data_IF_233301642102
#
_entry.id   IF_233301642102
#
_cell.length_a   1.000
_cell.length_b   1.000
_cell.length_c   1.000
_cell.angle_alpha   90.00
_cell.angle_beta   90.00
_cell.angle_gamma   90.00
#
_symmetry.space_group_name_H-M   'P 1'
#
loop_
_entity.id
_entity.type
_entity.pdbx_description
1 polymer ?
#
# COMPACT_ATOMS: atom_id res chain seq x y z
N UNK A 1 76.89 -58.22 24.63
CA UNK A 1 78.21 -56.83 24.88
C UNK A 1 76.52 -55.90 24.61
N UNK A 2 76.91 -55.14 25.59
CA UNK A 2 75.28 -53.88 25.94
C UNK A 2 74.33 -53.54 24.82
N UNK A 3 73.46 -53.37 24.64
CA UNK A 3 72.41 -52.02 25.18
C UNK A 3 71.18 -52.15 25.00
N UNK A 4 70.25 -51.88 25.92
CA UNK A 4 68.97 -52.35 26.28
C UNK A 4 67.68 -51.50 24.98
N UNK A 5 67.16 -52.05 24.87
CA UNK A 5 65.70 -51.94 24.12
C UNK A 5 64.78 -51.62 25.36
N UNK A 6 63.90 -49.99 25.53
CA UNK A 6 62.55 -49.82 25.58
C UNK A 6 62.34 -49.04 24.37
N UNK A 7 61.11 -49.32 24.09
CA UNK A 7 59.93 -49.00 23.40
C UNK A 7 58.67 -48.96 23.74
N UNK A 8 57.83 -47.78 24.59
CA UNK A 8 56.74 -47.56 24.53
C UNK A 8 55.27 -47.74 23.63
N UNK A 9 54.67 -48.48 24.27
CA UNK A 9 53.03 -48.46 23.94
C UNK A 9 52.59 -46.73 23.72
N UNK A 10 51.90 -46.88 22.46
CA UNK A 10 51.01 -45.55 22.04
C UNK A 10 49.66 -46.27 22.30
N UNK A 11 49.27 -45.32 23.13
CA UNK A 11 47.51 -45.15 24.06
C UNK A 11 46.66 -43.71 23.29
N UNK A 12 45.65 -44.66 22.02
CA UNK A 12 45.27 -43.56 21.88
C UNK A 12 44.08 -42.76 22.82
N UNK A 13 44.31 -41.53 22.95
CA UNK A 13 43.48 -40.73 23.53
C UNK A 13 41.85 -40.41 22.63
N UNK A 14 41.07 -41.35 23.01
CA UNK A 14 39.80 -40.44 22.47
C UNK A 14 39.20 -39.31 23.30
N UNK A 15 39.05 -38.15 22.86
CA UNK A 15 38.70 -36.96 23.54
C UNK A 15 37.31 -36.56 23.25
N UNK A 16 36.28 -37.36 23.89
CA UNK A 16 34.51 -36.99 23.86
C UNK A 16 34.56 -35.46 24.29
N UNK A 17 34.29 -34.40 23.37
CA UNK A 17 34.00 -33.37 23.81
C UNK A 17 32.41 -33.11 24.19
N UNK A 18 31.98 -33.27 25.38
CA UNK A 18 30.51 -32.61 26.09
C UNK A 18 30.33 -31.87 26.02
N UNK A 19 29.92 -31.25 24.89
CA UNK A 19 28.76 -29.89 24.44
C UNK A 19 27.94 -30.30 25.86
N UNK A 20 28.04 -29.22 26.59
CA UNK A 20 26.60 -28.89 27.39
C UNK A 20 25.25 -28.45 26.48
N UNK A 21 24.22 -29.52 27.04
CA UNK A 21 23.13 -29.00 26.40
C UNK A 21 22.37 -28.07 26.85
N UNK A 22 22.60 -26.84 26.61
CA UNK A 22 21.74 -25.70 27.27
C UNK A 22 20.42 -25.86 26.64
N UNK A 23 19.17 -26.49 27.79
CA UNK A 23 17.83 -26.56 27.56
C UNK A 23 17.77 -25.14 27.15
N UNK A 24 17.04 -24.97 25.93
CA UNK A 24 16.55 -24.05 25.49
C UNK A 24 15.36 -23.62 26.62
N UNK A 25 15.03 -23.29 27.75
CA UNK A 25 14.21 -22.71 28.82
C UNK A 25 13.28 -22.19 27.26
N UNK A 26 11.80 -23.28 26.92
CA UNK A 26 10.85 -22.07 26.09
C UNK A 26 9.87 -21.26 27.28
N UNK A 27 10.30 -19.77 27.38
CA UNK A 27 9.88 -18.90 28.36
C UNK A 27 9.25 -18.81 26.60
N UNK A 28 7.76 -19.20 26.94
CA UNK A 28 6.61 -18.29 26.37
C UNK A 28 6.67 -17.06 27.07
N UNK A 29 7.61 -16.14 25.99
CA UNK A 29 7.71 -14.64 26.66
C UNK A 29 5.99 -14.27 26.85
N UNK A 30 5.56 -14.10 28.67
CA UNK A 30 4.39 -13.63 28.62
C UNK A 30 4.27 -12.38 27.90
N UNK A 31 2.65 -12.33 27.89
CA UNK A 31 1.85 -11.28 26.78
C UNK A 31 2.09 -10.08 27.19
N UNK A 32 3.21 -9.41 26.04
CA UNK A 32 3.06 -7.77 26.56
C UNK A 32 2.11 -7.52 27.72
N UNK A 33 2.06 -6.30 27.32
CA UNK A 33 1.08 -5.32 28.59
C UNK A 33 1.10 -3.95 26.92
N UNK A 34 0.35 -3.42 26.43
CA UNK A 34 0.61 -2.35 25.67
C UNK A 34 -0.83 -1.44 25.93
N UNK A 35 -0.33 -0.39 25.64
CA UNK A 35 -1.21 1.09 25.82
C UNK A 35 -1.74 0.52 23.99
N UNK A 36 -3.03 0.12 24.17
CA UNK A 36 -4.18 -0.01 22.89
C UNK A 36 -5.51 1.30 22.77
N UNK A 37 -5.27 1.96 21.66
CA UNK A 37 -6.27 2.49 21.37
C UNK A 37 -6.79 2.53 19.77
N UNK A 38 -8.32 2.84 19.65
CA UNK A 38 -8.81 2.91 18.08
C UNK A 38 -9.46 4.06 18.18
N UNK A 39 -9.60 4.22 16.72
CA UNK A 39 -10.44 5.52 16.82
C UNK A 39 -10.61 5.52 15.09
N UNK A 40 -12.43 6.10 14.55
CA UNK A 40 -12.79 6.17 13.35
C UNK A 40 -13.60 7.16 13.12
N UNK A 41 -13.27 7.79 12.06
CA UNK A 41 -13.92 9.08 11.15
C UNK A 41 -14.23 9.19 9.96
N UNK A 42 -14.77 10.17 9.45
CA UNK A 42 -15.29 10.13 8.38
C UNK A 42 -14.23 10.81 7.31
N UNK A 43 -14.03 10.68 6.41
CA UNK A 43 -13.12 10.94 5.35
C UNK A 43 -13.97 11.80 4.28
N UNK A 44 -14.98 11.13 3.66
CA UNK A 44 -15.56 11.25 2.77
C UNK A 44 -15.44 13.04 2.44
N UNK A 45 -15.42 12.73 0.97
CA UNK A 45 -15.04 13.94 0.15
C UNK A 45 -16.20 14.47 -0.29
N UNK A 46 -16.12 15.60 -1.45
CA UNK A 46 -17.37 15.96 -2.56
C UNK A 46 -18.02 14.93 -3.20
N UNK A 47 -19.60 14.83 -3.03
CA UNK A 47 -20.53 14.00 -4.14
C UNK A 47 -20.73 13.98 -5.25
N UNK A 48 -20.31 15.05 -5.58
CA UNK A 48 -21.07 15.71 -6.98
C UNK A 48 -19.82 16.44 -7.47
N UNK A 49 -19.47 16.25 -8.99
CA UNK A 49 -18.92 16.96 -10.40
C UNK A 49 -17.56 16.61 -9.74
N UNK A 50 -16.80 16.11 -9.02
CA UNK A 50 -15.24 15.69 -8.64
C UNK A 50 -14.78 14.42 -9.79
N UNK A 51 -14.02 14.58 -10.21
CA UNK A 51 -13.45 13.72 -11.02
C UNK A 51 -12.84 12.08 -9.99
N UNK A 52 -13.40 11.39 -9.94
CA UNK A 52 -12.65 9.88 -9.05
C UNK A 52 -11.72 9.46 -9.39
N UNK A 53 -10.58 9.36 -8.46
CA UNK A 53 -9.01 8.90 -8.03
C UNK A 53 -9.28 7.34 -8.34
N UNK A 54 -8.17 6.91 -8.89
CA UNK A 54 -8.12 5.38 -9.35
C UNK A 54 -7.58 5.27 -10.84
N UNK A 55 -9.33 5.45 -11.86
CA UNK A 55 -8.88 4.88 -12.72
C UNK A 55 -8.22 6.16 -14.13
N UNK A 56 -8.33 7.27 -13.78
CA UNK A 56 -7.91 8.48 -14.70
C UNK A 56 -9.21 8.93 -15.98
N UNK A 57 -10.07 8.24 -15.76
CA UNK A 57 -11.73 8.52 -16.67
C UNK A 57 -11.75 10.05 -16.71
N UNK A 58 -11.95 10.38 -18.17
CA UNK A 58 -12.06 11.85 -17.87
C UNK A 58 -13.80 12.02 -17.44
N UNK A 59 -14.56 11.14 -17.72
CA UNK A 59 -16.20 10.80 -17.94
C UNK A 59 -16.44 10.46 -15.98
N UNK A 60 -15.56 9.93 -15.25
CA UNK A 60 -15.96 9.61 -13.92
C UNK A 60 -15.39 10.36 -13.42
N UNK A 61 -17.06 10.54 -12.78
CA UNK A 61 -17.39 12.06 -11.97
C UNK A 61 -18.47 11.72 -10.43
N UNK A 62 -18.04 11.88 -9.88
CA UNK A 62 -19.06 11.89 -8.64
C UNK A 62 -20.23 12.39 -8.38
N UNK A 63 -21.14 11.74 -8.07
CA UNK A 63 -22.72 11.92 -8.39
C UNK A 63 -23.81 11.37 -7.40
N UNK A 64 -22.86 11.17 -6.40
CA UNK A 64 -23.40 10.39 -4.68
C UNK A 64 -22.62 9.55 -4.00
N UNK A 65 -23.22 8.87 -3.19
CA UNK A 65 -22.72 8.00 -2.47
C UNK A 65 -23.21 6.63 -2.37
N UNK A 66 -22.96 6.22 -2.30
CA UNK A 66 -22.86 4.69 -1.82
C UNK A 66 -22.33 4.25 -0.63
N UNK A 67 -21.09 4.20 -0.16
CA UNK A 67 -20.43 4.20 1.00
C UNK A 67 -20.01 4.75 1.52
N UNK A 68 -19.69 5.59 2.66
CA UNK A 68 -18.77 7.05 3.25
C UNK A 68 -17.74 6.15 3.26
N UNK A 69 -16.59 6.75 2.95
CA UNK A 69 -15.17 6.77 3.16
C UNK A 69 -14.50 7.18 4.83
N UNK A 70 -13.98 6.17 5.16
CA UNK A 70 -12.98 6.23 7.03
C UNK A 70 -11.69 5.78 7.15
N UNK A 71 -11.24 7.16 7.91
CA UNK A 71 -10.25 6.75 8.55
C UNK A 71 -10.29 6.15 9.98
N UNK A 72 -9.38 4.78 10.03
CA UNK A 72 -9.45 4.29 10.75
C UNK A 72 -7.77 3.96 11.65
N UNK A 73 -7.86 4.59 12.55
CA UNK A 73 -6.78 4.35 13.39
C UNK A 73 -6.21 3.38 14.69
N UNK A 74 -5.20 3.04 13.98
CA UNK A 74 -4.80 1.95 15.51
C UNK A 74 -3.08 2.82 16.41
N UNK A 75 -4.04 2.80 17.65
CA UNK A 75 -2.57 3.21 18.52
C UNK A 75 -1.89 1.61 19.21
N UNK A 76 -0.22 1.73 19.15
CA UNK A 76 0.30 1.09 19.87
C UNK A 76 1.21 1.63 20.69
N UNK A 77 1.36 1.23 22.66
CA UNK A 77 2.08 2.40 22.80
C UNK A 77 3.12 0.84 24.12
N UNK A 78 4.37 1.12 24.25
CA UNK A 78 4.72 0.57 25.87
C UNK A 78 5.14 1.43 26.80
N UNK A 79 5.87 0.91 27.83
CA UNK A 79 6.43 2.52 28.18
C UNK A 79 7.06 3.36 28.20
N UNK A 80 7.39 3.13 26.75
CA UNK A 80 8.86 4.62 26.41
C UNK A 80 8.10 4.87 24.55
N UNK A 81 7.47 3.89 23.92
CA UNK A 81 7.29 4.43 22.41
C UNK A 81 6.15 4.38 22.21
N UNK A 82 5.35 5.04 21.26
CA UNK A 82 4.09 4.56 20.56
C UNK A 82 3.99 4.80 19.14
N UNK A 83 3.22 4.12 18.15
CA UNK A 83 2.96 4.15 17.28
C UNK A 83 1.28 4.45 16.50
N UNK A 84 1.53 5.27 15.61
CA UNK A 84 0.25 5.36 14.68
C UNK A 84 -0.03 4.59 13.61
N UNK A 85 -1.08 3.79 13.99
CA UNK A 85 -1.45 2.72 12.07
C UNK A 85 -2.75 3.37 11.70
N UNK A 86 -2.55 3.92 10.42
CA UNK A 86 -3.84 4.77 9.85
C UNK A 86 -3.78 3.98 8.59
N UNK A 87 -5.25 2.92 8.21
CA UNK A 87 -5.97 2.76 6.96
C UNK A 87 -7.30 3.69 6.68
N UNK A 88 -7.06 4.41 5.49
CA UNK A 88 -7.94 5.27 4.91
C UNK A 88 -8.47 4.93 3.57
N UNK A 89 -9.71 4.95 4.11
CA UNK A 89 -10.53 4.46 2.32
C UNK A 89 -10.43 6.09 1.48
N UNK A 90 -9.63 5.59 0.71
CA UNK A 90 -8.94 6.67 -0.26
C UNK A 90 -7.73 5.85 -1.30
N UNK A 91 -7.99 6.27 -2.24
CA UNK A 91 -7.29 5.89 -3.74
C UNK A 91 -5.96 5.71 -3.23
N UNK A 92 -5.16 6.86 -2.73
CA UNK A 92 -3.79 6.94 -2.21
C UNK A 92 -3.45 7.92 -1.11
N UNK A 93 -2.57 7.48 -0.25
CA UNK A 93 -2.21 8.85 0.36
C UNK A 93 -0.53 9.37 -0.12
N UNK A 94 -1.36 10.67 -0.46
CA UNK A 94 -0.18 11.44 -1.18
C UNK A 94 0.44 12.22 0.17
N UNK A 95 1.84 12.64 -0.19
CA UNK A 95 2.85 13.27 0.33
C UNK A 95 2.00 14.14 1.19
N UNK A 96 1.36 15.30 0.63
CA UNK A 96 0.63 16.89 1.07
C UNK A 96 -0.05 16.18 2.54
N UNK A 97 -0.86 15.03 2.35
CA UNK A 97 -1.68 14.29 3.17
C UNK A 97 -0.98 14.67 4.47
N UNK A 98 0.23 13.47 4.17
CA UNK A 98 1.16 13.11 5.84
C UNK A 98 1.98 14.14 5.73
N UNK A 99 2.36 15.24 5.62
CA UNK A 99 2.52 16.10 5.86
C UNK A 99 1.71 17.18 6.78
N UNK A 100 0.59 17.35 6.44
CA UNK A 100 -0.20 18.17 6.99
C UNK A 100 -1.19 17.72 8.46
N UNK A 101 -1.47 16.51 7.85
CA UNK A 101 -2.07 15.33 9.50
C UNK A 101 -0.61 15.87 10.64
N UNK A 102 0.91 15.54 10.09
CA UNK A 102 1.49 15.63 10.78
C UNK A 102 1.77 16.87 11.89
N UNK A 103 1.57 17.84 11.07
CA UNK A 103 1.66 19.24 11.54
C UNK A 103 0.15 19.81 12.30
N UNK A 104 -0.95 19.06 11.87
CA UNK A 104 -1.72 19.38 13.19
C UNK A 104 -1.84 18.25 14.08
N UNK A 105 -1.48 17.08 13.96
CA UNK A 105 -0.89 16.63 15.51
C UNK A 105 -0.49 17.01 16.15
N UNK A 106 1.39 17.96 15.66
CA UNK A 106 2.33 18.51 16.45
C UNK A 106 1.95 19.48 16.77
N UNK A 107 0.92 20.50 16.35
CA UNK A 107 -0.15 21.09 16.98
C UNK A 107 -0.97 21.07 17.94
N UNK A 108 -1.29 19.84 18.14
CA UNK A 108 -2.12 19.59 19.57
C UNK A 108 -1.56 19.32 20.40
N UNK A 109 -1.19 19.82 21.67
CA UNK A 109 -0.92 19.88 23.07
C UNK A 109 -0.56 18.48 23.52
N UNK A 110 -2.09 17.88 23.59
CA UNK A 110 -2.13 16.09 24.02
C UNK A 110 -1.38 15.67 23.19
N UNK A 111 -1.47 15.91 21.83
CA UNK A 111 -0.99 14.89 20.87
C UNK A 111 0.68 14.68 20.45
N UNK A 112 1.34 16.10 20.90
CA UNK A 112 2.45 16.44 19.99
C UNK A 112 3.53 16.07 20.96
N UNK A 113 3.29 15.15 22.16
CA UNK A 113 4.44 14.72 23.06
C UNK A 113 4.63 12.98 22.48
N UNK A 114 3.68 12.71 21.92
CA UNK A 114 3.92 11.10 21.71
C UNK A 114 3.78 10.69 20.22
N UNK A 115 3.50 12.02 18.87
CA UNK A 115 3.22 11.23 17.90
C UNK A 115 3.84 12.64 16.56
N UNK A 116 4.62 12.06 15.98
CA UNK A 116 5.75 12.90 15.01
C UNK A 116 5.44 12.10 13.81
N UNK A 117 6.65 12.73 12.76
CA UNK A 117 6.47 12.07 11.33
C UNK A 117 7.05 11.03 11.14
N UNK A 118 7.79 10.49 12.35
CA UNK A 118 8.61 8.62 12.42
C UNK A 118 7.78 7.92 12.72
N UNK A 119 6.81 8.07 13.57
CA UNK A 119 6.01 6.85 14.57
C UNK A 119 3.98 7.02 13.83
N UNK A 120 3.79 7.66 13.01
CA UNK A 120 2.65 7.98 12.39
C UNK A 120 2.96 7.31 11.27
N UNK A 121 2.24 6.15 10.89
CA UNK A 121 2.17 5.17 9.02
C UNK A 121 0.66 6.00 9.14
N UNK A 122 0.76 6.52 7.61
CA UNK A 122 -0.56 6.43 6.94
C UNK A 122 -0.51 5.35 5.44
N UNK A 123 -1.96 4.65 5.44
CA UNK A 123 -1.91 3.34 4.09
C UNK A 123 -3.46 4.35 3.62
N UNK A 124 -3.54 3.74 2.63
CA UNK A 124 -4.68 3.77 1.79
C UNK A 124 -5.18 2.38 1.49
N UNK A 125 -6.45 1.94 1.59
CA UNK A 125 -7.24 0.89 1.03
C UNK A 125 -6.98 0.99 -0.35
N UNK A 126 -6.76 2.26 -1.09
CA UNK A 126 -6.44 1.99 -2.53
C UNK A 126 -7.79 1.94 -3.44
N UNK A 127 -9.00 2.39 -2.88
CA UNK A 127 -10.26 2.50 -3.80
C UNK A 127 -10.36 3.17 -4.69
N UNK A 128 -10.76 2.91 -5.51
CA UNK A 128 -10.74 3.87 -6.65
C UNK A 128 -11.88 4.58 -6.79
N UNK A 129 -13.40 4.01 -6.08
CA UNK A 129 -14.73 4.51 -6.05
C UNK A 129 -14.10 6.15 -5.07
N UNK A 130 -13.14 6.92 -5.14
CA UNK A 130 -13.59 8.10 -3.70
C UNK A 130 -13.20 9.28 -5.27
N UNK A 131 -13.60 10.84 -4.52
CA UNK A 131 -13.15 11.00 -4.96
C UNK A 131 -11.73 12.32 -5.48
N UNK A 132 -11.37 12.63 -6.64
CA UNK A 132 -10.01 12.90 -6.48
C UNK A 132 -9.28 14.73 -6.38
N UNK A 133 -8.53 14.87 -6.23
CA UNK A 133 -7.80 16.19 -6.79
C UNK A 133 -7.81 16.72 -5.13
N UNK A 134 -6.53 15.98 -4.70
CA UNK A 134 -6.16 15.85 -3.10
C UNK A 134 -4.38 15.51 -3.16
N UNK A 135 -3.86 15.73 -3.92
CA UNK A 135 -2.35 15.59 -3.94
C UNK A 135 -1.57 16.34 -4.51
N UNK A 136 -1.79 17.58 -4.71
CA UNK A 136 -0.93 19.01 -4.66
C UNK A 136 0.30 18.75 -5.83
N UNK A 137 0.25 17.21 -6.05
CA UNK A 137 0.97 17.66 -7.38
C UNK A 137 0.36 17.17 -8.73
N UNK A 138 1.02 17.91 -10.00
CA UNK A 138 -0.08 18.26 -11.12
C UNK A 138 0.10 16.60 -11.69
N UNK A 139 0.36 15.59 -11.61
CA UNK A 139 0.49 14.25 -12.65
C UNK A 139 -0.68 13.63 -12.14
N UNK A 140 -1.02 13.46 -10.66
CA UNK A 140 -1.98 13.44 -9.87
C UNK A 140 -3.64 13.99 -10.02
N UNK A 141 -3.24 15.07 -9.98
CA UNK A 141 -4.67 16.07 -9.88
C UNK A 141 -4.85 16.55 -11.33
N UNK A 142 -4.34 16.40 -12.37
CA UNK A 142 -4.61 16.56 -14.20
C UNK A 142 -5.53 16.05 -14.24
N UNK A 143 -6.08 14.96 -13.95
CA UNK A 143 -7.09 13.95 -14.86
C UNK A 143 -8.64 14.54 -13.67
N UNK A 144 -8.48 15.22 -12.43
CA UNK A 144 -9.32 15.71 -12.15
C UNK A 144 -9.88 17.71 -12.06
N UNK A 145 -8.86 17.68 -12.90
CA UNK A 145 -9.02 19.39 -13.40
C UNK A 145 -8.58 20.23 -12.35
N UNK A 146 -7.22 19.77 -11.51
CA UNK A 146 -6.90 20.27 -10.20
C UNK A 146 -6.59 20.14 -8.92
N UNK A 147 -6.29 20.95 -8.01
CA UNK A 147 -6.56 20.63 -6.43
C UNK A 147 -8.09 21.33 -5.95
N UNK A 148 -8.55 20.14 -5.51
CA UNK A 148 -9.65 20.59 -4.42
C UNK A 148 -9.60 20.81 -3.39
N UNK A 149 -9.14 21.69 -2.70
CA UNK A 149 -8.83 22.11 -1.32
C UNK A 149 -10.03 21.54 -0.18
N UNK A 150 -11.55 22.07 -0.45
CA UNK A 150 -12.37 21.28 0.58
C UNK A 150 -12.57 19.59 0.52
N UNK A 151 -11.73 19.27 -0.31
CA UNK A 151 -11.43 17.48 -0.07
C UNK A 151 -10.25 16.93 0.60
N UNK A 152 -9.23 17.84 0.35
CA UNK A 152 -7.74 17.83 0.97
C UNK A 152 -8.22 18.15 2.49
N UNK A 153 -8.96 19.33 2.77
CA UNK A 153 -9.47 19.29 4.32
C UNK A 153 -9.72 18.70 4.89
N UNK A 154 -11.01 17.89 4.14
CA UNK A 154 -11.85 16.57 5.05
C UNK A 154 -10.82 15.85 5.01
N UNK A 155 -10.26 15.07 4.16
CA UNK A 155 -9.36 13.96 4.49
C UNK A 155 -8.14 14.09 5.24
N UNK A 156 -7.43 15.45 5.50
CA UNK A 156 -6.37 16.00 6.60
C UNK A 156 -7.45 15.91 7.96
N UNK A 157 -8.45 16.67 7.89
CA UNK A 157 -8.96 16.99 9.38
C UNK A 157 -9.70 15.50 9.53
N UNK A 158 -9.95 14.15 8.85
CA UNK A 158 -10.67 13.15 9.44
C UNK A 158 -9.65 12.12 9.75
N UNK A 159 -8.54 12.27 9.01
CA UNK A 159 -7.58 11.31 9.40
C UNK A 159 -6.86 11.63 11.21
N UNK A 160 -6.75 13.44 10.92
CA UNK A 160 -6.05 14.14 12.31
C UNK A 160 -7.43 13.33 13.63
N UNK A 161 -8.75 13.28 13.36
CA UNK A 161 -9.52 13.06 14.51
C UNK A 161 -9.73 11.45 14.50
N UNK A 162 -9.55 10.66 13.28
CA UNK A 162 -9.16 9.13 14.26
C UNK A 162 -7.76 9.04 14.89
N UNK A 163 -7.45 9.69 14.42
CA UNK A 163 -5.83 9.80 15.53
C UNK A 163 -6.42 10.20 16.75
N UNK A 164 -6.48 11.03 17.08
CA UNK A 164 -7.49 12.17 18.10
C UNK A 164 -8.09 11.24 19.01
N UNK A 165 -9.35 10.83 18.37
CA UNK A 165 -10.13 9.29 19.22
C UNK A 165 -9.45 8.29 19.46
N UNK A 166 -8.48 7.56 18.86
CA UNK A 166 -7.63 6.70 18.96
C UNK A 166 -7.11 6.86 19.91
N UNK A 167 -6.20 8.45 20.44
CA UNK A 167 -5.31 8.78 21.47
C UNK A 167 -6.69 8.45 22.89
N UNK A 168 -7.57 9.20 22.79
CA UNK A 168 -8.69 9.69 23.76
C UNK A 168 -8.91 8.24 24.24
N UNK A 169 -8.97 6.86 23.21
CA UNK A 169 -9.20 5.89 24.09
C UNK A 169 -8.47 5.06 24.29
N UNK A 170 -7.02 5.50 24.84
CA UNK A 170 -6.28 4.55 24.95
C UNK A 170 -6.22 3.46 26.10
N UNK A 171 -5.78 2.20 26.33
CA UNK A 171 -6.00 1.63 27.67
C UNK A 171 -5.04 0.80 27.78
N UNK A 172 -5.01 0.27 28.87
CA UNK A 172 -3.67 -1.21 28.70
C UNK A 172 -4.67 -2.70 28.17
N UNK A 173 -4.10 -3.05 27.59
CA UNK A 173 -4.41 -4.09 27.11
C UNK A 173 -3.22 -5.03 26.32
N UNK A 174 -3.87 -5.66 25.64
CA UNK A 174 -3.10 -6.89 24.39
C UNK A 174 -3.18 -6.64 22.68
N UNK A 175 -2.11 -7.08 22.20
CA UNK A 175 -2.76 -7.37 20.61
C UNK A 175 -2.32 -8.65 20.06
N UNK A 176 -3.30 -9.00 19.76
CA UNK A 176 -3.11 -10.70 19.31
C UNK A 176 -3.20 -10.81 17.79
N UNK A 177 -2.03 -11.88 17.39
CA UNK A 177 -2.12 -11.72 15.99
C UNK A 177 -2.31 -12.98 15.43
N UNK A 178 -3.50 -13.09 14.34
CA UNK A 178 -3.30 -14.32 13.27
C UNK A 178 -2.92 -14.45 12.31
N UNK A 179 -2.33 -15.33 10.99
CA UNK A 179 -2.04 -15.53 10.16
C UNK A 179 -2.55 -16.94 9.29
N UNK A 180 -2.83 -16.71 8.23
CA UNK A 180 -3.85 -17.69 7.79
C UNK A 180 -3.32 -17.37 6.10
N UNK A 181 -3.67 -17.75 5.27
CA UNK A 181 -3.73 -17.96 3.53
C UNK A 181 -5.28 -17.73 3.00
N UNK A 182 -5.57 -16.87 1.99
CA UNK A 182 -6.74 -16.31 1.06
C UNK A 182 -6.87 -16.80 -0.16
N UNK A 183 -7.35 -18.31 -0.13
CA UNK A 183 -7.33 -18.55 -1.38
C UNK A 183 -8.37 -18.30 -2.56
N UNK A 184 -8.67 -18.17 -3.54
CA UNK A 184 -9.79 -17.79 -4.46
C UNK A 184 -10.09 -16.70 -4.82
N UNK A 185 -9.47 -15.74 -4.23
CA UNK A 185 -9.65 -13.83 -3.79
C UNK A 185 -8.65 -13.47 -4.86
N UNK A 186 -8.84 -13.10 -6.00
CA UNK A 186 -7.91 -12.22 -7.22
C UNK A 186 -7.28 -13.04 -7.76
N UNK A 187 -6.08 -12.47 -8.70
CA UNK A 187 -5.09 -12.75 -9.37
C UNK A 187 -4.17 -12.08 -10.00
N UNK A 188 -3.22 -12.61 -11.10
CA UNK A 188 -2.30 -11.92 -11.45
C UNK A 188 -2.78 -11.07 -12.69
N UNK A 189 -2.53 -9.65 -12.99
CA UNK A 189 -2.74 -8.81 -14.11
C UNK A 189 -1.29 -9.03 -14.56
N UNK A 190 -0.36 -9.55 -14.26
CA UNK A 190 0.82 -9.15 -14.88
C UNK A 190 1.70 -10.70 -14.92
N UNK A 191 1.02 -11.46 -15.61
CA UNK A 191 1.77 -12.87 -15.10
C UNK A 191 2.76 -12.87 -16.61
N UNK A 192 3.09 -12.39 -17.14
CA UNK A 192 3.95 -12.55 -18.24
C UNK A 192 5.33 -11.47 -17.83
N UNK A 193 5.09 -10.80 -16.94
CA UNK A 193 6.19 -9.76 -15.79
C UNK A 193 6.90 -10.93 -14.75
N UNK A 194 5.63 -11.16 -14.25
CA UNK A 194 6.28 -12.38 -13.46
C UNK A 194 6.74 -13.25 -13.49
N UNK A 195 6.80 -14.44 -15.10
CA UNK A 195 7.38 -15.24 -15.44
C UNK A 195 8.86 -14.59 -15.97
N UNK A 196 9.06 -12.99 -15.56
CA UNK A 196 10.84 -12.72 -15.91
C UNK A 196 11.42 -12.92 -14.42
N UNK A 197 11.01 -12.80 -13.71
CA UNK A 197 11.32 -13.07 -12.31
C UNK A 197 12.32 -14.40 -12.41
N UNK A 198 13.75 -14.37 -12.05
CA UNK A 198 14.51 -15.66 -12.05
C UNK A 198 13.98 -17.10 -11.44
N UNK A 199 14.31 -17.95 -12.07
CA UNK A 199 13.40 -19.70 -11.70
C UNK A 199 13.48 -19.66 -10.31
N UNK A 200 14.82 -19.73 -10.03
CA UNK A 200 15.30 -20.00 -8.43
C UNK A 200 14.50 -19.05 -7.62
N UNK A 201 14.52 -17.88 -8.00
CA UNK A 201 12.99 -17.07 -6.96
C UNK A 201 11.55 -17.98 -7.35
N UNK A 202 11.15 -18.01 -8.48
CA UNK A 202 9.55 -17.87 -8.61
C UNK A 202 9.63 -19.82 -7.77
N UNK A 203 10.37 -20.50 -7.68
CA UNK A 203 10.47 -21.66 -7.27
C UNK A 203 10.59 -22.13 -5.90
N UNK A 204 10.19 -20.67 -5.12
CA UNK A 204 9.92 -20.33 -3.87
C UNK A 204 8.48 -20.07 -3.43
N UNK A 205 7.86 -19.99 -4.48
CA UNK A 205 6.34 -19.37 -4.10
C UNK A 205 5.32 -20.78 -4.68
N UNK A 206 4.28 -20.92 -4.12
CA UNK A 206 3.46 -21.59 -4.61
C UNK A 206 2.46 -20.74 -5.49
N UNK A 207 2.58 -19.91 -6.03
CA UNK A 207 1.42 -18.97 -6.53
C UNK A 207 2.27 -17.12 -7.21
N UNK A 208 1.77 -16.95 -8.29
CA UNK A 208 1.90 -15.01 -8.82
C UNK A 208 1.49 -14.12 -8.30
N UNK A 209 1.06 -14.33 -7.02
CA UNK A 209 0.18 -13.31 -6.18
C UNK A 209 0.12 -13.86 -4.45
N UNK A 210 0.35 -13.10 -3.77
CA UNK A 210 0.47 -13.13 -2.66
C UNK A 210 -0.78 -13.49 -1.84
N UNK A 211 -1.02 -14.42 -1.09
CA UNK A 211 -2.11 -15.37 -0.54
C UNK A 211 -2.18 -15.00 0.81
N UNK A 212 -1.46 -14.68 1.53
CA UNK A 212 -1.15 -14.35 2.85
C UNK A 212 -2.18 -13.35 3.33
N UNK A 213 -2.70 -13.77 4.16
CA UNK A 213 -3.79 -12.84 5.24
C UNK A 213 -3.33 -12.82 6.79
N UNK A 214 -2.77 -11.33 7.29
CA UNK A 214 -2.46 -11.24 8.66
C UNK A 214 -3.32 -10.35 9.50
N UNK A 215 -3.87 -10.72 10.98
CA UNK A 215 -4.59 -9.98 11.21
C UNK A 215 -4.09 -9.92 12.65
N UNK A 216 -4.19 -8.46 12.97
CA UNK A 216 -4.23 -7.87 14.14
C UNK A 216 -5.71 -7.35 15.23
N UNK A 217 -5.46 -8.35 16.23
CA UNK A 217 -6.98 -8.31 17.10
C UNK A 217 -6.62 -6.77 18.43
N UNK A 218 -6.55 -6.09 18.57
CA UNK A 218 -6.56 -5.53 19.80
C UNK A 218 -7.62 -5.27 20.92
N UNK A 219 -7.32 -5.67 21.76
CA UNK A 219 -8.02 -6.61 23.00
C UNK A 219 -7.26 -5.33 23.91
N UNK A 220 -9.08 -5.15 25.20
CA UNK A 220 -8.42 -4.49 26.28
C UNK A 220 -7.74 -5.62 27.38
N UNK A 221 -7.28 -4.59 28.20
CA UNK A 221 -6.85 -5.49 29.84
C UNK A 221 -7.79 -6.83 30.32
N UNK A 222 -9.00 -6.36 30.04
CA UNK A 222 -10.54 -7.01 30.76
C UNK A 222 -10.63 -7.93 29.88
N UNK A 223 -10.27 -8.18 28.33
CA UNK A 223 -10.38 -9.18 27.22
C UNK A 223 -11.38 -8.90 26.14
N UNK A 224 -12.08 -7.25 26.11
CA UNK A 224 -12.97 -6.83 25.29
C UNK A 224 -12.38 -6.54 24.23
N UNK A 225 -12.33 -6.80 22.82
CA UNK A 225 -11.42 -6.37 21.73
C UNK A 225 -12.50 -5.13 21.40
N UNK A 226 -11.61 -4.42 21.26
CA UNK A 226 -11.47 -2.97 20.33
C UNK A 226 -11.19 -2.67 19.07
N UNK A 227 -10.46 -3.93 18.21
CA UNK A 227 -10.76 -3.44 16.79
C UNK A 227 -10.06 -4.27 16.19
N UNK A 228 -9.45 -4.78 14.98
CA UNK A 228 -8.95 -5.71 14.10
C UNK A 228 -8.11 -4.47 13.10
N UNK A 229 -6.96 -5.25 12.27
CA UNK A 229 -6.27 -4.88 11.76
C UNK A 229 -5.81 -5.80 10.87
N UNK A 230 -5.59 -5.78 10.03
CA UNK A 230 -5.50 -7.19 8.69
C UNK A 230 -5.33 -6.56 7.44
N UNK A 231 -4.14 -7.44 6.81
CA UNK A 231 -3.45 -7.09 5.24
C UNK A 231 -3.63 -8.37 4.41
N UNK A 232 -3.81 -8.01 3.45
CA UNK A 232 -3.91 -8.74 2.17
C UNK A 232 -3.88 -8.24 0.74
N UNK A 233 -3.10 -8.47 -0.12
CA UNK A 233 -3.13 -8.45 -1.41
C UNK A 233 -4.07 -8.07 -2.32
N UNK A 234 -4.64 -6.72 -2.85
CA UNK A 234 -5.93 -7.34 -3.83
C UNK A 234 -6.42 -6.04 -4.12
N UNK A 235 -6.72 -5.56 -5.67
CA UNK A 235 -6.65 -3.80 -5.55
C UNK A 235 -7.90 -3.78 -5.25
N UNK A 236 -8.84 -3.02 -4.87
CA UNK A 236 -9.85 -2.73 -4.86
C UNK A 236 -10.79 -1.50 -6.03
N UNK A 237 -10.58 -2.03 -7.06
CA UNK A 237 -10.87 -1.89 -8.41
C UNK A 237 -12.40 -3.24 -8.96
N UNK A 238 -12.84 -3.56 -8.15
CA UNK A 238 -14.22 -4.33 -8.16
C UNK A 238 -15.06 -3.75 -9.10
N UNK A 239 -15.22 -2.33 -8.67
CA UNK A 239 -16.55 -1.69 -9.31
C UNK A 239 -15.52 -0.56 -10.41
N UNK A 240 -16.37 -1.17 -11.55
CA UNK A 240 -15.31 -0.16 -12.23
C UNK A 240 -15.92 1.24 -12.53
N UNK A 241 -15.00 1.77 -13.78
CA UNK A 241 -15.14 3.20 -13.84
C UNK A 241 -16.15 4.15 -14.04
N UNK A 242 -17.50 3.38 -14.67
CA UNK A 242 -18.53 3.74 -15.26
C UNK A 242 -19.27 4.34 -13.91
N UNK A 243 -19.05 3.41 -12.76
CA UNK A 243 -19.73 3.70 -11.78
C UNK A 243 -19.34 5.25 -11.14
N UNK A 244 -20.10 5.88 -11.05
CA UNK A 244 -19.87 7.86 -10.14
C UNK A 244 -20.71 7.70 -9.03
N UNK A 245 -20.96 6.65 -8.10
CA UNK A 245 -21.38 6.72 -6.89
C UNK A 245 -19.95 6.62 -5.93
N UNK A 246 -19.40 7.50 -4.73
CA UNK A 246 -18.33 7.22 -3.42
C UNK A 246 -18.48 5.91 -2.86
N UNK A 247 -17.77 5.04 -2.88
CA UNK A 247 -17.70 3.59 -2.04
C UNK A 247 -16.43 3.68 -1.54
N UNK A 248 -15.90 2.71 -1.21
CA UNK A 248 -14.78 1.94 0.12
C UNK A 248 -14.23 0.66 -0.96
N UNK A 249 -15.01 0.25 -2.12
CA UNK A 249 -14.91 -0.58 -2.83
C UNK A 249 -14.79 -2.04 -1.76
N UNK A 250 -13.99 -3.23 -2.29
CA UNK A 250 -14.00 -4.89 -1.70
C UNK A 250 -13.72 -4.89 -0.58
N UNK A 251 -12.65 -3.86 0.07
CA UNK A 251 -12.07 -3.01 1.30
C UNK A 251 -12.68 -2.79 2.58
N UNK A 252 -12.95 -1.28 1.97
CA UNK A 252 -14.14 -0.68 2.75
C UNK A 252 -15.44 -1.28 2.85
N UNK A 253 -16.13 -1.92 2.23
CA UNK A 253 -17.22 -2.58 2.42
C UNK A 253 -16.68 -3.88 3.86
N UNK A 254 -15.90 -4.78 3.14
CA UNK A 254 -15.59 -5.87 4.37
C UNK A 254 -15.31 -5.00 5.39
N UNK A 255 -14.65 -4.24 5.75
CA UNK A 255 -14.72 -3.18 6.85
C UNK A 255 -15.74 -2.86 7.28
N UNK A 256 -16.58 -2.57 6.67
CA UNK A 256 -18.15 -2.01 7.37
C UNK A 256 -18.80 -3.16 7.63
N UNK A 257 -18.51 -4.26 6.71
CA UNK A 257 -19.57 -5.58 7.50
C UNK A 257 -18.69 -6.40 8.70
N UNK A 258 -17.50 -6.21 8.96
CA UNK A 258 -17.86 -6.39 10.09
C UNK A 258 -17.56 -5.09 11.28
N UNK A 259 -17.58 -4.44 10.83
CA UNK A 259 -18.13 -3.01 11.80
C UNK A 259 -19.68 -2.95 12.13
N UNK A 260 -20.61 -3.63 11.40
CA UNK A 260 -21.76 -3.67 11.64
C UNK A 260 -22.12 -5.00 12.82
N UNK A 261 -21.21 -5.59 12.14
CA UNK A 261 -21.36 -7.22 13.27
C UNK A 261 -20.71 -6.61 14.77
N UNK A 262 -20.37 -6.18 15.27
CA UNK A 262 -19.52 -5.29 16.10
C UNK A 262 -19.75 -4.69 17.04
N UNK A 263 -21.42 -4.12 16.32
CA UNK A 263 -22.09 -2.70 17.01
C UNK A 263 -21.59 -1.19 16.84
N UNK A 264 -20.93 -1.36 15.55
CA UNK A 264 -20.11 0.26 15.42
C UNK A 264 -21.21 1.10 15.29
N UNK A 265 -20.57 2.08 16.30
CA UNK A 265 -21.20 3.47 16.63
C UNK A 265 -20.53 4.46 15.52
N UNK A 266 -20.98 4.74 14.68
CA UNK A 266 -20.19 5.96 14.05
C UNK A 266 -20.38 7.13 14.53
N UNK A 267 -20.83 7.88 15.22
CA UNK A 267 -21.26 8.77 15.93
C UNK A 267 -20.45 8.62 17.70
N UNK A 268 -20.27 7.28 17.68
CA UNK A 268 -19.30 8.06 19.40
C UNK A 268 -18.01 8.04 19.02
N UNK A 269 -17.37 8.69 20.26
CA UNK A 269 -16.30 9.22 20.39
C UNK A 269 -14.85 7.53 20.54
N UNK A 270 -15.81 6.43 21.12
CA UNK A 270 -15.31 4.95 21.63
C UNK A 270 -16.04 3.89 21.05
N UNK A 271 -15.50 3.38 20.07
CA UNK A 271 -16.53 2.36 19.11
C UNK A 271 -15.63 1.05 18.89
N UNK A 272 -15.73 0.15 18.07
CA UNK A 272 -14.91 -0.76 17.43
C UNK A 272 -14.88 -0.61 16.22
N UNK A 273 -13.35 -0.81 15.45
CA UNK A 273 -12.81 -0.44 14.60
C UNK A 273 -12.79 -1.33 13.56
N UNK A 274 -12.42 -1.97 12.21
CA UNK A 274 -12.20 -2.68 11.70
C UNK A 274 -11.73 -2.45 10.61
N UNK A 275 -10.09 -2.30 10.54
CA UNK A 275 -9.52 -1.91 9.08
C UNK A 275 -8.87 -3.25 8.12
N UNK A 276 -9.07 -2.54 6.86
CA UNK A 276 -8.48 -3.42 5.93
C UNK A 276 -7.62 -2.71 5.23
N UNK A 277 -6.25 -3.35 5.46
CA UNK A 277 -5.34 -2.26 4.86
C UNK A 277 -4.84 -3.41 3.74
N UNK A 278 -3.95 -3.33 2.41
CA UNK A 278 -2.89 -3.60 1.32
C UNK A 278 -1.95 -4.29 1.53
N UNK A 279 -1.41 -5.05 1.38
CA UNK A 279 -0.34 -5.47 1.04
C UNK A 279 0.75 -5.23 -0.03
N UNK A 280 0.99 -6.25 -0.61
CA UNK A 280 1.85 -6.44 -2.25
C UNK A 280 0.91 -6.04 -3.66
N UNK A 281 -0.53 -5.62 -3.67
CA UNK A 281 -1.15 -5.89 -4.45
C UNK A 281 -0.91 -5.15 -5.73
N UNK A 282 0.43 -4.66 -6.24
CA UNK A 282 0.64 -3.70 -7.67
C UNK A 282 -0.17 -4.32 -8.90
N UNK A 283 0.03 -5.49 -8.87
CA UNK A 283 -0.44 -6.88 -10.03
C UNK A 283 -1.46 -7.92 -9.72
N UNK A 284 -2.61 -7.37 -8.71
CA UNK A 284 -2.80 -8.50 -8.24
C UNK A 284 -4.50 -7.85 -8.10
N UNK A 285 -5.25 -8.15 -9.69
CA UNK A 285 -6.60 -8.11 -9.72
C UNK A 285 -7.91 -8.78 -8.82
N UNK A 286 -9.16 -7.61 -8.17
CA UNK A 286 -10.26 -9.16 -8.07
C UNK A 286 -10.89 -9.50 -8.74
N UNK A 287 -10.47 -9.18 -10.23
CA UNK A 287 -11.76 -9.36 -11.86
C UNK A 287 -10.95 -10.62 -12.61
N UNK A 288 -10.28 -11.33 -11.93
CA UNK A 288 -9.60 -12.34 -12.56
C UNK A 288 -10.62 -13.68 -12.57
N UNK A 289 -10.83 -13.47 -13.52
CA UNK A 289 -12.03 -15.17 -14.02
C UNK A 289 -13.29 -14.12 -14.02
N UNK A 290 -13.76 -13.16 -13.73
CA UNK A 290 -15.01 -12.19 -13.63
C UNK A 290 -15.10 -11.26 -14.91
N UNK A 291 -14.14 -11.33 -15.72
CA UNK A 291 -14.13 -10.38 -16.68
C UNK A 291 -13.43 -8.97 -16.28
N UNK A 292 -14.05 -7.60 -16.98
CA UNK A 292 -13.85 -6.43 -17.07
C UNK A 292 -14.72 -5.58 -16.00
N UNK A 293 -14.18 -5.32 -14.37
CA UNK A 293 -15.09 -4.31 -13.72
C UNK A 293 -16.62 -3.69 -14.33
N UNK A 294 -17.58 -4.26 -13.34
CA UNK A 294 -18.37 -3.97 -13.64
C UNK A 294 -18.94 -2.47 -12.62
N UNK A 295 -19.92 -1.88 -13.71
CA UNK A 295 -20.19 -0.26 -12.33
C UNK A 295 -20.82 -1.02 -11.12
N UNK A 296 -21.59 -2.27 -11.19
CA UNK A 296 -22.66 -2.40 -9.85
C UNK A 296 -22.39 -2.75 -8.85
N UNK A 297 -23.00 -2.13 -7.63
CA UNK A 297 -22.30 -1.49 -6.41
C UNK A 297 -22.86 -2.85 -5.23
N UNK A 298 -23.46 -3.95 -5.74
CA UNK A 298 -24.34 -4.79 -5.38
C UNK A 298 -23.75 -6.67 -5.44
N UNK A 299 -23.53 -6.99 -5.06
CA UNK A 299 -23.45 -8.43 -4.71
C UNK A 299 -23.99 -9.13 -5.91
N UNK A 300 -24.99 -9.19 -6.23
CA UNK A 300 -25.96 -10.04 -7.29
C UNK A 300 -25.46 -10.11 -8.45
N UNK A 301 -24.99 -8.42 -8.81
CA UNK A 301 -24.52 -8.44 -10.03
C UNK A 301 -23.30 -8.05 -10.32
N UNK A 302 -22.21 -8.04 -9.16
CA UNK A 302 -20.94 -8.23 -9.26
C UNK A 302 -20.47 -9.30 -8.42
N UNK A 303 -19.75 -9.64 -9.23
CA UNK A 303 -19.32 -11.11 -8.56
C UNK A 303 -17.91 -11.30 -7.80
N UNK A 304 -16.96 -10.11 -8.77
CA UNK A 304 -15.51 -9.39 -7.97
C UNK A 304 -15.81 -9.00 -6.85
N UNK A 305 -16.71 -8.34 -6.64
CA UNK A 305 -17.06 -7.52 -5.82
C UNK A 305 -17.84 -8.45 -4.42
N UNK A 306 -18.49 -9.46 -4.70
CA UNK A 306 -19.01 -10.12 -3.98
C UNK A 306 -18.09 -11.19 -3.40
N UNK A 307 -16.92 -11.98 -4.44
CA UNK A 307 -15.46 -12.24 -4.11
C UNK A 307 -14.75 -11.71 -3.20
N UNK A 308 -14.18 -10.85 -3.71
CA UNK A 308 -12.95 -9.87 -3.19
C UNK A 308 -13.67 -8.99 -1.30
N UNK A 309 -14.65 -9.30 -1.79
CA UNK A 309 -15.52 -8.42 -0.07
C UNK A 309 -15.84 -9.45 0.73
N UNK A 310 -16.33 -10.94 0.17
CA UNK A 310 -16.61 -11.96 1.36
C UNK A 310 -15.57 -12.80 1.38
N UNK A 311 -14.69 -12.97 1.18
CA UNK A 311 -13.45 -14.02 1.19
C UNK A 311 -12.75 -12.98 1.86
N UNK A 312 -12.13 -11.75 2.00
CA UNK A 312 -11.95 -10.96 3.50
C UNK A 312 -12.62 -10.93 4.19
N UNK A 313 -13.76 -10.62 4.39
CA UNK A 313 -14.33 -10.46 5.73
C UNK A 313 -14.80 -11.62 6.48
N UNK A 314 -15.06 -12.94 5.68
CA UNK A 314 -15.35 -13.99 6.21
C UNK A 314 -13.59 -14.45 6.96
N UNK A 315 -12.43 -14.36 6.28
CA UNK A 315 -11.14 -14.75 6.78
C UNK A 315 -10.89 -13.76 7.90
N UNK A 316 -11.53 -12.59 8.45
CA UNK A 316 -11.53 -11.93 9.46
C UNK A 316 -12.06 -12.22 10.22
N UNK A 317 -13.22 -12.59 10.02
CA UNK A 317 -13.79 -13.69 11.01
C UNK A 317 -13.41 -14.79 11.74
N UNK A 318 -13.02 -15.28 10.81
CA UNK A 318 -12.30 -16.82 11.19
C UNK A 318 -11.14 -16.62 12.14
N UNK A 319 -10.42 -15.30 11.55
CA UNK A 319 -8.91 -15.08 12.76
C UNK A 319 -9.53 -14.65 13.79
N UNK A 320 -10.52 -13.78 13.48
CA UNK A 320 -11.35 -12.78 15.32
C UNK A 320 -11.55 -13.65 16.12
N UNK A 321 -12.45 -15.19 15.97
CA UNK A 321 -12.63 -16.36 16.47
C UNK A 321 -11.60 -17.40 16.86
N UNK A 322 -10.24 -17.07 16.65
CA UNK A 322 -9.19 -18.65 16.70
C UNK A 322 -8.04 -17.92 16.75
N UNK A 323 -7.88 -16.23 16.88
CA UNK A 323 -6.43 -15.62 17.15
C UNK A 323 -6.30 -16.09 18.57
N UNK A 324 -5.11 -16.33 19.32
CA UNK A 324 -5.30 -16.82 20.67
C UNK A 324 -3.60 -16.61 20.82
N UNK A 325 -2.75 -15.86 19.83
CA UNK A 325 -1.17 -15.71 19.79
C UNK A 325 -1.01 -14.27 20.08
N UNK A 326 -0.40 -14.05 21.29
CA UNK A 326 0.01 -12.91 21.45
C UNK A 326 1.45 -12.32 20.81
N UNK A 327 1.29 -10.60 20.80
CA UNK A 327 2.34 -10.41 20.64
C UNK A 327 3.13 -10.00 21.72
N UNK A 328 4.16 -10.05 21.71
CA UNK A 328 5.27 -9.26 22.84
C UNK A 328 6.66 -8.78 22.30
N UNK A 329 6.68 -8.13 23.73
CA UNK A 329 8.60 -7.00 22.40
C UNK A 329 7.83 -5.76 23.27
N UNK A 330 9.26 -5.04 22.84
CA UNK A 330 9.05 -3.56 22.47
C UNK A 330 8.45 -3.10 21.32
N UNK A 331 8.45 -2.21 21.38
CA UNK A 331 7.49 -1.10 20.20
C UNK A 331 8.95 -0.29 20.15
N UNK A 332 9.15 -0.02 18.58
CA UNK A 332 10.03 0.55 17.84
C UNK A 332 9.62 1.03 16.70
N UNK A 333 10.22 2.17 15.96
CA UNK A 333 9.98 2.81 14.62
C UNK A 333 11.49 3.42 13.78
N UNK A 334 11.50 3.05 12.66
CA UNK A 334 12.14 4.76 11.80
C UNK A 334 11.64 4.94 10.53
N UNK A 335 11.88 6.01 10.40
CA UNK A 335 11.70 6.87 9.30
C UNK A 335 13.04 7.91 8.66
N UNK A 336 12.79 7.81 7.41
CA UNK A 336 13.85 8.73 6.41
C UNK A 336 13.34 9.10 5.18
N UNK A 337 13.48 10.38 4.76
CA UNK A 337 13.58 11.08 3.77
C UNK A 337 14.45 10.82 2.76
N UNK A 338 14.22 9.80 1.37
CA UNK A 338 15.44 9.34 0.80
C UNK A 338 15.20 9.95 -1.03
N UNK A 339 16.27 10.54 -1.41
CA UNK A 339 16.17 10.96 -2.73
C UNK A 339 15.82 10.44 -3.53
N UNK A 340 14.84 9.42 -4.12
CA UNK A 340 14.97 8.73 -5.35
C UNK A 340 15.70 8.61 -6.34
N UNK A 341 15.41 10.01 -6.51
CA UNK A 341 16.11 10.25 -8.29
C UNK A 341 17.63 9.62 -8.21
N UNK A 342 18.50 9.71 -7.73
CA UNK A 342 19.97 9.27 -7.79
C UNK A 342 20.41 7.94 -6.50
N UNK A 343 19.44 7.86 -5.72
CA UNK A 343 19.73 6.51 -5.15
C UNK A 343 20.64 5.63 -5.50
N UNK A 344 21.93 5.22 -4.77
CA UNK A 344 22.90 4.49 -5.18
C UNK A 344 22.47 2.88 -4.47
N UNK A 345 21.89 2.19 -5.63
CA UNK A 345 22.00 0.54 -4.57
C UNK A 345 22.86 -0.09 -4.95
N UNK A 346 23.88 -0.36 -3.87
CA UNK A 346 24.98 -0.90 -3.94
C UNK A 346 24.72 -2.45 -4.48
N UNK A 347 23.38 -3.45 -4.46
CA UNK A 347 24.07 -4.59 -4.64
C UNK A 347 23.60 -4.88 -5.62
N UNK A 348 23.21 -3.63 -6.85
CA UNK A 348 23.26 -3.94 -8.24
C UNK A 348 23.77 -3.03 -9.10
N UNK A 349 25.05 -2.41 -8.16
CA UNK A 349 25.74 -1.37 -8.43
C UNK A 349 25.30 -0.26 -9.53
N UNK A 350 24.06 0.08 -9.10
CA UNK A 350 23.38 1.13 -9.91
C UNK A 350 22.95 2.35 -9.50
N UNK A 351 22.56 3.59 -10.10
CA UNK A 351 21.49 4.77 -9.12
C UNK A 351 20.41 4.53 -9.64
N UNK A 352 18.86 5.15 -9.48
CA UNK A 352 18.11 5.11 -9.49
C UNK A 352 18.02 6.59 -10.59
N UNK A 353 16.93 6.74 -10.98
CA UNK A 353 16.61 7.49 -11.86
C UNK A 353 15.32 8.44 -11.71
N UNK A 354 15.75 9.86 -11.99
CA UNK A 354 14.32 10.58 -12.24
C UNK A 354 13.36 9.97 -12.65
N UNK A 355 11.83 10.50 -12.12
CA UNK A 355 10.96 9.51 -12.36
C UNK A 355 10.33 9.85 -13.88
N UNK A 356 10.08 8.57 -14.82
CA UNK A 356 9.35 9.04 -15.76
C UNK A 356 8.77 7.46 -16.33
N UNK A 357 7.04 7.72 -16.50
CA UNK A 357 6.24 6.84 -17.07
C UNK A 357 6.52 6.76 -18.32
N UNK A 358 6.53 5.41 -18.44
CA UNK A 358 6.73 4.29 -19.99
C UNK A 358 5.75 5.17 -20.52
N UNK A 359 5.83 4.54 -22.13
CA UNK A 359 4.88 4.46 -23.06
C UNK A 359 3.49 3.61 -22.55
N UNK A 360 3.77 2.39 -21.89
CA UNK A 360 3.10 1.82 -21.64
C UNK A 360 2.01 2.25 -20.57
N UNK A 361 1.93 3.11 -20.00
CA UNK A 361 1.51 3.93 -18.97
C UNK A 361 0.08 4.15 -20.22
N UNK A 362 0.05 4.58 -20.87
CA UNK A 362 -1.36 5.23 -22.04
C UNK A 362 -2.46 3.69 -21.96
N UNK A 363 -1.72 2.52 -21.82
CA UNK A 363 -2.63 1.30 -21.86
C UNK A 363 -3.35 0.75 -21.03
N UNK A 364 -3.40 1.39 -19.80
CA UNK A 364 -4.39 0.63 -18.84
C UNK A 364 -4.18 -0.36 -18.34
N UNK A 365 -4.44 -1.43 -17.20
CA UNK A 365 -4.98 -2.29 -17.23
C UNK A 365 -5.51 -3.04 -17.67
N UNK A 366 -5.62 -4.21 -18.68
CA UNK A 366 -6.36 -5.03 -19.65
C UNK A 366 -7.50 -5.79 -18.91
N UNK A 367 -7.34 -5.90 -17.75
CA UNK A 367 -8.40 -7.00 -16.73
C UNK A 367 -9.45 -5.85 -15.80
N UNK A 368 -8.74 -5.01 -15.64
CA UNK A 368 -9.61 -4.07 -14.49
C UNK A 368 -10.14 -2.32 -15.36
N UNK A 369 -9.20 -1.77 -16.42
CA UNK A 369 -9.38 -0.20 -16.95
C UNK A 369 -8.83 -0.23 -18.24
N UNK A 370 -9.12 -0.93 -19.40
CA UNK A 370 -7.82 -0.60 -20.60
C UNK A 370 -8.33 0.63 -20.92
N UNK A 371 -7.40 1.28 -21.25
CA UNK A 371 -7.42 2.38 -22.22
C UNK A 371 -8.15 2.25 -23.57
N UNK A 372 -9.38 3.25 -23.93
CA UNK A 372 -10.54 2.99 -25.19
C UNK A 372 -9.43 3.11 -26.46
N UNK A 373 -7.80 4.28 -26.50
CA UNK A 373 -7.38 5.11 -27.15
C UNK A 373 -5.98 4.68 -26.60
N UNK A 374 -5.08 3.45 -26.47
CA UNK A 374 -3.61 3.47 -26.30
C UNK A 374 -3.39 3.83 -27.21
N UNK A 375 -2.16 5.12 -26.74
CA UNK A 375 -0.92 5.40 -27.40
C UNK A 375 0.25 4.37 -27.92
N UNK A 376 0.50 3.80 -27.11
CA UNK A 376 1.11 2.19 -27.11
C UNK A 376 0.68 1.22 -26.11
N UNK A 377 0.85 -0.17 -26.90
CA UNK A 377 0.65 -1.21 -26.12
C UNK A 377 1.05 -1.72 -24.93
N UNK A 378 0.58 -2.35 -23.91
CA UNK A 378 1.26 -2.79 -22.62
C UNK A 378 2.81 -4.41 -23.63
N UNK A 379 3.63 -3.91 -22.24
CA UNK A 379 4.95 -4.34 -22.94
C UNK A 379 5.87 -3.55 -24.01
N UNK A 380 5.61 -2.12 -24.49
CA UNK A 380 6.20 -1.65 -25.49
C UNK A 380 7.69 -1.28 -24.79
N UNK A 381 8.45 -1.80 -25.16
CA UNK A 381 10.09 -1.63 -24.92
C UNK A 381 10.73 -0.44 -25.66
N UNK A 382 11.74 0.31 -25.50
CA UNK A 382 13.21 0.50 -26.16
C UNK A 382 13.27 0.20 -27.81
N UNK A 383 13.20 -1.40 -27.85
CA UNK A 383 13.64 -2.20 -28.70
C UNK A 383 12.25 -2.42 -29.62
N UNK A 384 11.24 -2.63 -29.42
CA UNK A 384 9.74 -2.89 -29.56
C UNK A 384 9.57 -1.58 -30.50
N UNK A 385 10.01 -0.44 -29.98
CA UNK A 385 9.85 0.84 -30.54
C UNK A 385 10.75 1.07 -32.44
N UNK A 386 11.40 -0.07 -32.90
CA UNK A 386 11.78 0.13 -34.28
C UNK A 386 10.30 0.13 -35.17
N UNK A 387 9.76 0.99 -35.15
CA UNK A 387 8.58 0.73 -36.45
C UNK A 387 9.07 1.83 -37.28
N UNK A 388 9.66 0.66 -38.33
CA UNK A 388 9.88 1.97 -39.99
C UNK A 388 8.55 1.25 -40.48
N UNK A 389 7.57 1.05 -40.74
CA UNK A 389 6.76 0.28 -40.89
C UNK A 389 5.42 1.66 -41.10
N UNK A 390 4.82 3.10 -40.79
CA UNK A 390 4.22 3.65 -40.93
C UNK A 390 4.50 4.89 -40.45
N UNK A 391 3.69 5.86 -41.50
CA UNK A 391 3.78 7.24 -40.94
C UNK A 391 3.21 7.88 -39.26
N UNK A 392 2.28 7.27 -39.24
CA UNK A 392 1.74 7.48 -37.86
C UNK A 392 2.46 6.68 -36.56
N UNK A 393 3.78 5.51 -36.80
CA UNK A 393 4.39 5.50 -36.05
C UNK A 393 5.90 6.18 -36.19
N UNK A 394 6.00 6.84 -36.98
CA UNK A 394 7.05 7.56 -36.89
C UNK A 394 6.76 8.82 -36.29
N UNK A 395 5.13 9.72 -36.40
CA UNK A 395 4.71 10.88 -35.59
C UNK A 395 4.80 10.17 -34.24
N UNK A 396 4.12 9.56 -33.86
CA UNK A 396 4.54 8.97 -31.95
C UNK A 396 5.87 9.03 -31.79
N UNK A 397 6.74 8.26 -32.54
CA UNK A 397 8.29 8.31 -31.84
C UNK A 397 8.74 9.75 -31.88
N UNK A 398 8.38 10.68 -32.45
CA UNK A 398 8.63 12.41 -32.35
C UNK A 398 8.25 12.45 -31.29
N UNK A 399 6.79 11.93 -30.38
CA UNK A 399 6.05 12.48 -29.48
C UNK A 399 7.08 11.47 -28.06
N UNK A 400 7.57 10.69 -28.24
CA UNK A 400 8.64 10.03 -27.07
C UNK A 400 9.92 10.49 -27.40
N UNK A 401 10.15 11.83 -26.34
CA UNK A 401 11.45 12.44 -26.35
C UNK A 401 11.40 13.86 -27.03
N UNK A 402 10.83 13.89 -28.00
CA UNK A 402 10.65 14.98 -29.09
C UNK A 402 10.07 16.18 -28.66
N UNK A 403 9.02 16.06 -27.78
CA UNK A 403 8.30 16.98 -27.57
C UNK A 403 8.86 17.78 -26.36
N UNK A 404 9.01 16.95 -25.42
CA UNK A 404 9.69 17.14 -23.66
C UNK A 404 10.98 17.17 -24.35
N UNK A 405 12.17 16.86 -25.20
CA UNK A 405 13.25 17.39 -25.29
C UNK A 405 13.41 18.74 -25.77
N UNK A 406 12.71 19.26 -26.53
CA UNK A 406 12.90 21.01 -26.78
C UNK A 406 12.87 21.63 -25.10
N UNK A 407 11.70 21.35 -24.88
CA UNK A 407 11.32 22.22 -23.42
C UNK A 407 12.65 22.00 -22.53
N UNK A 408 13.08 20.26 -22.12
CA UNK A 408 13.53 19.84 -20.93
C UNK A 408 14.59 19.11 -21.55
N UNK A 409 16.33 19.76 -21.97
CA UNK A 409 17.33 18.84 -22.80
C UNK A 409 17.30 17.73 -22.04
N UNK A 410 17.32 17.72 -20.68
CA UNK A 410 18.28 16.48 -19.87
C UNK A 410 17.22 14.98 -20.43
N UNK A 411 16.12 15.45 -20.81
CA UNK A 411 15.25 14.23 -21.20
C UNK A 411 15.82 13.83 -22.24
N UNK A 412 16.60 13.85 -23.79
CA UNK A 412 17.04 13.72 -24.50
C UNK A 412 18.65 12.77 -24.62
N UNK A 413 19.20 13.63 -23.24
CA UNK A 413 20.88 12.82 -23.26
C UNK A 413 20.71 11.55 -22.92
N UNK A 414 21.38 10.75 -23.77
CA UNK A 414 21.76 9.07 -23.32
C UNK A 414 21.51 8.83 -22.05
N UNK A 415 22.46 9.69 -21.05
CA UNK A 415 22.83 9.12 -19.94
C UNK A 415 21.21 9.08 -18.80
N UNK A 416 20.16 9.94 -19.47
CA UNK A 416 18.43 9.69 -18.80
C UNK A 416 18.10 8.38 -19.59
N UNK A 417 18.28 8.48 -20.86
CA UNK A 417 17.44 7.22 -21.83
C UNK A 417 18.19 5.93 -20.97
N UNK A 418 19.18 5.77 -20.81
CA UNK A 418 20.02 5.04 -20.38
C UNK A 418 19.65 4.60 -18.78
N UNK A 419 19.03 4.90 -18.39
CA UNK A 419 18.93 4.89 -16.71
C UNK A 419 17.44 4.15 -16.48
N UNK A 420 16.71 4.79 -17.60
CA UNK A 420 15.19 4.31 -18.03
C UNK A 420 15.30 2.41 -18.13
N UNK A 421 16.62 2.30 -18.94
CA UNK A 421 16.56 0.94 -19.53
C UNK A 421 15.85 0.62 -20.64
N UNK A 422 14.78 -0.75 -20.61
CA UNK A 422 14.28 -0.59 -21.59
C UNK A 422 12.47 -0.03 -21.80
N UNK A 423 12.61 0.92 -20.52
CA UNK A 423 11.34 1.72 -20.96
C UNK A 423 11.47 3.15 -21.94
N UNK A 424 10.88 2.85 -22.32
CA UNK A 424 10.68 3.90 -23.49
C UNK A 424 9.67 5.47 -22.40
N UNK A 425 10.36 6.62 -21.99
CA UNK A 425 9.97 7.75 -21.31
C UNK A 425 8.84 8.23 -22.19
N UNK A 426 7.37 8.56 -21.86
CA UNK A 426 6.17 9.06 -22.32
C UNK A 426 6.39 10.34 -21.51
N UNK A 427 6.57 10.53 -20.37
CA UNK A 427 6.34 11.54 -19.29
C UNK A 427 7.18 11.73 -18.58
N UNK A 428 8.48 12.15 -18.98
CA UNK A 428 9.54 13.07 -18.20
C UNK A 428 9.17 13.39 -16.46
N UNK A 429 8.31 12.34 -15.82
CA UNK A 429 7.46 13.37 -14.93
C UNK A 429 8.87 13.80 -13.64
N UNK A 430 9.74 13.59 -13.24
CA UNK A 430 11.00 13.90 -12.58
C UNK A 430 11.86 14.96 -13.10
N UNK A 431 11.40 15.75 -14.22
CA UNK A 431 12.23 16.80 -14.74
C UNK A 431 11.31 17.76 -15.49
N UNK A 432 10.18 17.39 -15.67
CA UNK A 432 9.03 18.62 -16.17
C UNK A 432 8.44 18.79 -15.22
N UNK A 433 8.22 20.55 -15.40
CA UNK A 433 7.69 21.55 -14.33
C UNK A 433 6.86 22.01 -15.53
N UNK A 434 5.68 22.25 -14.84
CA UNK A 434 4.40 23.17 -15.74
C UNK A 434 4.62 24.68 -15.81
N UNK A 435 5.61 24.88 -14.53
CA UNK A 435 5.97 27.14 -14.73
C UNK A 435 7.55 26.45 -14.98
N UNK A 436 8.47 26.87 -15.44
CA UNK A 436 9.96 26.87 -15.52
C UNK A 436 10.24 27.05 -14.14
N UNK A 437 9.68 27.67 -13.43
CA UNK A 437 10.13 27.52 -11.69
C UNK A 437 9.54 26.63 -10.85
N UNK A 438 8.51 25.77 -11.47
CA UNK A 438 7.37 25.29 -10.45
C UNK A 438 8.10 23.70 -10.11
N UNK A 439 6.99 23.05 -9.34
CA UNK A 439 7.49 22.15 -8.51
C UNK A 439 7.25 20.89 -10.07
N UNK A 440 8.22 20.14 -9.54
CA UNK A 440 7.79 18.54 -10.57
C UNK A 440 6.41 17.76 -10.75
N UNK A 441 5.90 17.75 -11.70
CA UNK A 441 5.07 16.57 -12.43
C UNK A 441 4.75 15.88 -10.74
N UNK A 442 5.58 15.03 -10.23
CA UNK A 442 5.55 14.39 -8.92
C UNK A 442 6.42 14.72 -7.70
N UNK A 443 6.45 14.45 -6.43
CA UNK A 443 7.46 14.29 -5.71
C UNK A 443 8.59 14.47 -5.96
N UNK A 444 9.49 15.46 -5.11
CA UNK A 444 10.72 15.13 -5.27
C UNK A 444 11.58 14.91 -4.29
N UNK A 445 10.86 14.77 -3.20
CA UNK A 445 11.20 15.05 -1.65
C UNK A 445 10.87 16.09 -1.62
N UNK A 446 10.21 15.99 -0.10
CA UNK A 446 10.13 17.13 0.27
C UNK A 446 9.98 16.21 2.56
N UNK A 447 9.86 17.18 3.70
CA UNK A 447 10.72 18.67 3.63
C UNK A 447 12.39 18.43 3.88
#
# INVERSE_FOLDING_TARGET
MRLALTRLCFAILLATLLLPLVSRSAYADEPSEYLVGTGIYDITGPAAEIGMMGFAEAKQTTAGIHTRLRSRAFIAGDSAKRIVFVTADLGMLFQMIKLKVVERVQANPELAPFYNMKNITLTATHTHGGPGGYSGYFLYDATIKGFIKPHFEAIVNGIYQSILRAHNNLQPGHIQVGESQLDGVGGSRAKEAYGNNPESEISRYDADTDKSFTQLKFVTKDGRPIGILNWFAVHPDSIGPINQLITGDNKGIAAYMFERDMGTNYFAENTFVAGFAQANEGDVTPNYGFGQAPPDLDFAHNKSLANATLGQYNKAKELFASSNEYIAGTIDYRHEWIDMRELYVESAGVKTCAAGMGASFSSGSPLDNPSPAPLFPMGTTVNSLTWEENQDSADLSKLLGGVFSVVWPTTGKDAYKNCHGQKPVLIPTGIAHLNFNGTTMTPQIMP
#
